data_IF_368554776788
#
_entry.id   IF_368554776788
#
_cell.length_a   1.000
_cell.length_b   1.000
_cell.length_c   1.000
_cell.angle_alpha   90.00
_cell.angle_beta   90.00
_cell.angle_gamma   90.00
#
_symmetry.space_group_name_H-M   'P 1'
#
loop_
_entity.id
_entity.type
_entity.pdbx_description
1 polymer ?
#
# COMPACT_ATOMS: atom_id res chain seq x y z
N UNK A 1 12.49 30.48 18.51
CA UNK A 1 11.61 30.98 18.36
C UNK A 1 11.18 30.46 17.46
N UNK A 2 9.66 29.42 17.58
CA UNK A 2 8.55 28.38 16.79
C UNK A 2 8.54 27.04 16.71
N UNK A 3 8.26 27.01 18.33
CA UNK A 3 7.25 25.44 18.64
C UNK A 3 6.08 25.62 17.74
N UNK A 4 6.27 24.94 16.16
CA UNK A 4 5.10 24.94 15.59
C UNK A 4 4.25 24.27 16.18
N UNK A 5 3.09 23.69 16.42
CA UNK A 5 2.05 23.07 16.71
C UNK A 5 2.36 21.63 16.06
N UNK A 6 3.04 20.82 16.39
CA UNK A 6 3.08 19.68 15.24
C UNK A 6 1.88 18.65 15.56
N UNK A 7 1.37 17.99 14.33
CA UNK A 7 0.31 17.06 14.07
C UNK A 7 0.90 15.91 15.59
N UNK A 8 -0.49 16.14 16.25
CA UNK A 8 -0.54 15.07 16.99
C UNK A 8 0.31 13.19 16.74
N UNK A 9 0.51 12.68 17.49
CA UNK A 9 1.46 11.63 16.95
C UNK A 9 0.26 10.20 16.54
N UNK A 10 -0.75 10.32 17.43
CA UNK A 10 -2.21 9.67 17.32
C UNK A 10 -2.88 10.11 15.95
N UNK A 11 -2.69 11.23 15.72
CA UNK A 11 -3.83 12.29 14.66
C UNK A 11 -2.52 11.44 13.15
N UNK A 12 -1.20 11.27 13.14
CA UNK A 12 -0.60 10.41 12.48
C UNK A 12 -0.77 8.98 12.36
N UNK A 13 -0.62 8.56 13.61
CA UNK A 13 -1.41 7.12 13.85
C UNK A 13 -2.46 6.61 13.03
N UNK A 14 -3.69 7.40 12.91
CA UNK A 14 -4.89 7.33 12.62
C UNK A 14 -4.57 7.65 11.20
N UNK A 15 -4.23 8.37 10.73
CA UNK A 15 -4.35 8.72 9.07
C UNK A 15 -3.84 7.71 8.19
N UNK A 16 -2.17 7.00 8.67
CA UNK A 16 -1.52 6.01 7.97
C UNK A 16 -1.73 4.88 8.65
N UNK A 17 -2.48 4.24 9.59
CA UNK A 17 -3.12 2.87 10.06
C UNK A 17 -2.04 1.95 10.02
N UNK A 18 -1.94 0.68 9.63
CA UNK A 18 -1.06 -0.18 9.62
C UNK A 18 0.03 -0.48 8.34
N UNK A 19 -0.28 0.95 7.45
CA UNK A 19 0.78 1.00 6.19
C UNK A 19 2.21 0.30 6.00
N UNK A 20 2.81 0.70 7.85
CA UNK A 20 4.48 0.31 8.09
C UNK A 20 4.22 -1.34 7.95
N UNK A 21 3.23 -1.73 8.74
CA UNK A 21 3.36 -3.39 8.65
C UNK A 21 2.97 -3.51 6.88
N UNK A 22 1.85 -3.40 6.10
CA UNK A 22 1.70 -3.64 5.01
C UNK A 22 3.50 -3.52 4.14
N UNK A 23 4.09 -2.41 3.80
CA UNK A 23 5.29 -1.90 3.69
C UNK A 23 6.00 -3.57 3.80
N UNK A 24 6.39 -3.46 5.26
CA UNK A 24 7.25 -4.77 5.41
C UNK A 24 6.95 -5.68 5.31
N UNK A 25 5.74 -5.99 5.20
CA UNK A 25 5.44 -7.30 4.22
C UNK A 25 5.63 -7.47 2.65
N UNK A 26 5.66 -6.51 2.51
CA UNK A 26 6.01 -6.32 1.01
C UNK A 26 7.40 -6.54 0.60
N UNK A 27 7.89 -5.30 1.16
CA UNK A 27 9.84 -5.75 1.25
C UNK A 27 10.45 -6.75 1.31
N UNK A 28 10.27 -7.54 2.90
CA UNK A 28 11.00 -8.42 3.31
C UNK A 28 10.64 -9.62 2.80
N UNK A 29 9.41 -9.62 2.81
CA UNK A 29 8.73 -11.47 2.11
C UNK A 29 8.18 -11.76 0.92
N UNK A 30 7.44 -10.43 0.94
CA UNK A 30 6.51 -11.22 -0.86
C UNK A 30 7.87 -10.72 -2.09
N UNK A 31 8.22 -9.84 -1.87
CA UNK A 31 8.89 -9.22 -3.41
C UNK A 31 9.93 -10.10 -3.32
N UNK A 32 10.51 -10.45 -2.30
CA UNK A 32 11.76 -11.52 -2.64
C UNK A 32 11.55 -12.80 -2.68
N UNK A 33 10.27 -13.41 -2.45
CA UNK A 33 9.86 -14.77 -3.07
C UNK A 33 9.74 -14.74 -4.50
N UNK A 34 8.61 -13.51 -4.83
CA UNK A 34 8.69 -13.81 -6.01
C UNK A 34 9.90 -12.91 -7.60
N UNK A 35 10.77 -12.52 -6.51
CA UNK A 35 12.37 -12.11 -7.34
C UNK A 35 13.22 -13.69 -7.31
N UNK A 36 13.19 -14.39 -6.50
CA UNK A 36 13.59 -15.36 -6.03
C UNK A 36 12.82 -16.41 -7.23
N UNK A 37 11.63 -16.44 -7.12
CA UNK A 37 10.77 -17.47 -8.17
C UNK A 37 11.30 -16.95 -9.66
N UNK A 38 11.33 -15.46 -10.22
CA UNK A 38 12.01 -15.65 -11.31
C UNK A 38 13.40 -15.84 -11.58
N UNK A 39 14.56 -15.96 -10.68
CA UNK A 39 16.09 -15.94 -10.79
C UNK A 39 15.45 -18.04 -11.21
N UNK A 40 14.73 -18.95 -10.41
CA UNK A 40 14.73 -19.95 -10.66
C UNK A 40 13.01 -20.25 -11.71
N UNK A 41 12.86 -19.42 -12.56
CA UNK A 41 12.08 -19.65 -13.43
C UNK A 41 12.03 -21.10 -14.35
N UNK A 42 13.08 -21.24 -14.75
CA UNK A 42 13.35 -22.62 -15.74
C UNK A 42 12.76 -23.82 -15.37
N UNK A 43 12.98 -23.98 -13.39
CA UNK A 43 13.02 -25.09 -12.72
C UNK A 43 11.72 -25.13 -12.09
N UNK A 44 11.46 -24.11 -12.08
CA UNK A 44 9.42 -23.74 -11.13
C UNK A 44 8.88 -22.51 -11.93
N UNK A 45 8.38 -22.91 -13.07
CA UNK A 45 8.11 -21.92 -14.12
C UNK A 45 6.33 -21.58 -13.46
N UNK A 46 6.07 -21.30 -11.75
CA UNK A 46 4.48 -20.90 -11.14
C UNK A 46 4.85 -19.94 -10.77
N UNK A 47 3.90 -19.37 -9.77
CA UNK A 47 4.03 -18.13 -9.04
C UNK A 47 2.67 -18.41 -8.22
N UNK A 48 1.58 -19.43 -8.66
CA UNK A 48 0.51 -20.19 -7.63
C UNK A 48 0.88 -20.09 -6.37
N UNK A 49 2.14 -20.75 -5.99
CA UNK A 49 2.51 -21.33 -4.31
C UNK A 49 3.23 -20.39 -3.97
N UNK A 50 3.95 -19.40 -4.46
CA UNK A 50 4.31 -18.33 -3.72
C UNK A 50 3.07 -17.56 -3.26
N UNK A 51 2.03 -16.77 -3.73
CA UNK A 51 0.87 -16.82 -3.73
C UNK A 51 0.10 -16.92 -2.55
N UNK A 52 -0.15 -18.42 -2.93
CA UNK A 52 -1.16 -19.26 -1.87
C UNK A 52 -0.11 -19.10 -0.71
N UNK A 53 1.05 -19.58 -0.34
CA UNK A 53 2.02 -19.14 0.70
C UNK A 53 1.86 -17.67 1.61
N UNK A 54 1.76 -16.77 0.89
CA UNK A 54 1.31 -15.44 1.00
C UNK A 54 0.02 -14.93 1.33
N UNK A 55 -1.02 -15.61 0.46
CA UNK A 55 -2.24 -14.91 0.70
C UNK A 55 -2.70 -14.53 1.88
N UNK A 56 -2.31 -15.59 3.10
CA UNK A 56 -2.96 -15.56 4.43
C UNK A 56 -2.64 -13.77 5.15
N UNK A 57 -1.47 -13.64 4.64
CA UNK A 57 -1.14 -12.38 5.46
C UNK A 57 -1.42 -10.94 4.50
N UNK A 58 -2.31 -11.33 3.36
CA UNK A 58 -2.81 -9.51 2.61
C UNK A 58 -4.30 -9.23 3.25
N UNK A 59 -4.49 -10.35 3.95
CA UNK A 59 -6.08 -9.94 5.15
C UNK A 59 -5.30 -8.90 6.35
N UNK A 60 -4.20 -8.29 6.46
CA UNK A 60 -3.63 -7.38 6.91
C UNK A 60 -4.30 -5.64 6.06
N UNK A 61 -4.56 -5.99 5.03
CA UNK A 61 -5.31 -4.91 4.09
C UNK A 61 -6.57 -4.59 4.64
N UNK A 62 -7.65 -5.48 5.30
CA UNK A 62 -8.39 -5.34 5.67
C UNK A 62 -8.67 -4.20 6.62
N UNK A 63 -8.23 -4.09 7.38
CA UNK A 63 -7.53 -2.99 9.05
C UNK A 63 -7.33 -1.89 8.14
N UNK A 64 -6.25 -1.45 7.21
CA UNK A 64 -6.03 -0.69 6.36
C UNK A 64 -7.31 -0.02 5.51
N UNK A 65 -8.21 -0.81 4.73
CA UNK A 65 -9.34 -0.53 3.96
C UNK A 65 -10.35 -0.06 4.77
N UNK A 66 -10.89 -0.40 6.31
CA UNK A 66 -11.53 0.01 6.85
C UNK A 66 -11.37 1.04 7.78
N UNK A 67 -9.92 1.79 7.66
CA UNK A 67 -10.04 2.54 8.02
C UNK A 67 -9.87 4.01 7.03
N UNK A 68 -9.76 3.69 6.13
CA UNK A 68 -9.34 4.66 4.68
C UNK A 68 -10.19 6.14 4.45
N UNK A 69 -11.29 6.17 5.27
CA UNK A 69 -12.66 7.18 4.97
C UNK A 69 -12.02 7.75 5.88
N UNK A 70 -11.89 7.54 7.29
CA UNK A 70 -11.58 7.81 7.95
C UNK A 70 -10.63 9.12 7.95
N UNK A 71 -9.05 8.24 7.41
CA UNK A 71 -7.85 8.64 7.50
C UNK A 71 -7.99 10.25 6.55
N UNK A 72 -8.98 10.14 5.22
CA UNK A 72 -9.02 11.21 4.49
C UNK A 72 -9.73 12.41 5.03
N UNK A 73 -10.65 11.90 5.97
CA UNK A 73 -11.55 13.22 6.43
C UNK A 73 -10.75 13.59 7.78
N UNK A 74 -9.98 13.10 8.22
CA UNK A 74 -8.68 13.06 9.20
C UNK A 74 -7.66 14.55 8.55
N UNK A 75 -7.31 13.90 7.64
CA UNK A 75 -6.28 14.74 6.74
C UNK A 75 -7.34 16.63 6.10
N UNK A 76 -8.55 15.94 5.06
CA UNK A 76 -9.45 17.67 4.93
C UNK A 76 -9.78 17.99 6.90
N UNK A 77 -9.99 17.83 7.40
CA UNK A 77 -10.12 18.22 8.99
C UNK A 77 -9.00 18.81 9.44
N UNK A 78 -7.79 18.79 9.32
CA UNK A 78 -6.21 18.70 9.75
C UNK A 78 -5.94 19.99 8.75
N UNK A 79 -6.05 20.26 7.58
CA UNK A 79 -6.02 20.92 6.50
C UNK A 79 -6.65 21.70 6.48
N UNK A 80 -7.57 21.76 6.84
CA UNK A 80 -8.59 22.83 6.90
C UNK A 80 -8.22 24.07 8.42
N UNK A 81 -8.29 23.00 9.60
CA UNK A 81 -7.84 23.44 11.23
C UNK A 81 -6.21 24.17 11.21
N UNK A 82 -5.72 23.52 10.42
CA UNK A 82 -3.98 23.78 10.87
C UNK A 82 -3.65 24.25 9.41
N UNK A 83 -3.32 25.30 9.23
CA UNK A 83 -2.26 26.17 8.23
C UNK A 83 -0.71 25.68 7.79
N UNK A 84 -0.22 25.12 8.77
CA UNK A 84 0.91 24.38 9.04
C UNK A 84 1.03 23.37 8.69
N UNK A 85 -0.07 22.27 8.77
CA UNK A 85 -0.02 21.28 8.09
C UNK A 85 -0.55 21.29 6.89
N UNK A 86 -1.25 22.06 6.69
CA UNK A 86 -2.05 22.27 5.31
C UNK A 86 -1.04 22.65 3.84
N UNK A 87 0.19 23.87 4.68
CA UNK A 87 1.85 23.43 4.07
C UNK A 87 2.56 22.48 4.19
N UNK A 88 2.93 21.74 4.85
CA UNK A 88 3.45 20.67 5.32
C UNK A 88 3.34 19.97 4.03
N UNK A 89 1.69 19.18 3.82
CA UNK A 89 1.55 18.44 3.07
C UNK A 89 1.50 19.32 1.55
N UNK A 90 1.26 20.12 1.90
CA UNK A 90 1.28 20.81 0.08
C UNK A 90 2.91 20.67 -0.36
N UNK A 91 3.95 21.12 0.52
CA UNK A 91 5.59 20.81 0.41
C UNK A 91 6.04 19.61 -0.22
N UNK A 92 5.05 18.49 1.48
CA UNK A 92 5.35 17.10 0.46
C UNK A 92 5.34 16.75 -0.95
N UNK A 93 3.70 16.87 -1.56
CA UNK A 93 3.49 17.05 -2.24
C UNK A 93 3.65 17.49 -3.55
N UNK A 94 4.47 18.60 -3.73
CA UNK A 94 5.32 19.58 -4.92
C UNK A 94 6.58 18.21 -5.06
N UNK A 95 7.14 17.47 -4.42
CA UNK A 95 8.33 16.38 -4.53
C UNK A 95 8.03 16.07 -5.75
N UNK A 96 9.23 15.70 -6.38
CA UNK A 96 9.08 15.13 -7.53
C UNK A 96 8.57 13.37 -7.24
N UNK A 97 9.19 13.00 -6.63
CA UNK A 97 8.57 11.14 -5.82
C UNK A 97 6.92 11.04 -5.69
N UNK A 98 6.55 12.16 -5.61
CA UNK A 98 5.03 12.07 -5.17
C UNK A 98 4.33 12.41 -6.80
N UNK A 99 4.93 12.26 -8.07
CA UNK A 99 4.41 12.62 -9.36
C UNK A 99 3.50 13.46 -9.34
N UNK A 100 3.02 14.69 -8.63
CA UNK A 100 2.08 15.30 -8.79
C UNK A 100 0.60 15.24 -8.23
N UNK A 101 0.48 13.83 -7.42
CA UNK A 101 -0.34 13.26 -6.87
C UNK A 101 -0.49 13.75 -5.28
N UNK A 102 -1.82 14.09 -5.27
CA UNK A 102 -1.86 13.97 -3.27
C UNK A 102 -2.02 12.91 -2.53
N UNK A 103 -1.58 13.32 -1.16
CA UNK A 103 -1.55 11.89 -0.29
C UNK A 103 -2.31 11.35 -0.45
N UNK A 104 -4.18 11.54 -0.51
CA UNK A 104 -4.92 10.74 -0.62
C UNK A 104 -4.92 9.47 -2.21
N UNK A 105 -4.50 10.35 -2.67
CA UNK A 105 -4.34 9.57 -4.44
C UNK A 105 -3.52 8.11 -3.72
N UNK A 106 -2.01 8.60 -3.37
CA UNK A 106 -0.99 7.95 -2.88
C UNK A 106 -1.67 6.52 -1.99
N UNK A 107 -2.68 6.72 -1.03
CA UNK A 107 -3.07 6.65 0.01
C UNK A 107 -4.16 5.49 -0.65
N UNK A 108 -4.64 5.12 -1.78
CA UNK A 108 -5.62 4.44 -2.21
C UNK A 108 -4.82 3.80 -3.43
N UNK A 109 -3.59 3.69 -2.98
CA UNK A 109 -2.81 2.40 -4.02
C UNK A 109 -3.13 1.23 -3.17
N UNK A 110 -2.38 0.85 -1.53
CA UNK A 110 -3.28 0.08 -0.95
C UNK A 110 -4.36 -0.77 -0.55
N UNK A 111 -5.75 0.27 -1.01
CA UNK A 111 -7.16 0.08 -0.68
C UNK A 111 -7.21 -0.59 -2.70
N UNK A 112 -6.48 0.07 -4.14
CA UNK A 112 -6.21 -1.05 -5.07
C UNK A 112 -5.57 -1.91 -5.47
N UNK A 113 -4.53 -2.22 -4.83
CA UNK A 113 -3.67 -3.57 -4.70
C UNK A 113 -4.48 -4.80 -4.69
N UNK A 114 -5.69 -4.97 -3.99
CA UNK A 114 -5.77 -6.12 -3.51
C UNK A 114 -6.90 -6.45 -4.73
N UNK A 115 -7.79 -5.51 -5.06
CA UNK A 115 -8.57 -5.82 -6.42
C UNK A 115 -7.81 -6.29 -7.71
N UNK A 116 -6.39 -5.46 -7.77
CA UNK A 116 -5.72 -5.61 -9.32
C UNK A 116 -5.06 -7.35 -8.80
N UNK A 117 -4.30 -7.69 -7.63
CA UNK A 117 -4.09 -9.30 -7.53
C UNK A 117 -4.79 -10.20 -7.66
N UNK A 118 -6.58 -9.66 -7.84
CA UNK A 118 -7.42 -10.54 -8.59
C UNK A 118 -7.47 -10.85 -9.59
N UNK A 119 -7.77 -9.54 -10.37
CA UNK A 119 -7.42 -9.73 -11.62
C UNK A 119 -6.45 -10.22 -12.58
N UNK A 120 -5.47 -10.03 -11.75
CA UNK A 120 -3.80 -10.58 -12.44
C UNK A 120 -3.63 -12.21 -12.65
N UNK A 121 -4.44 -13.06 -10.96
CA UNK A 121 -4.58 -13.87 -10.59
C UNK A 121 -5.04 -14.84 -11.80
N UNK A 122 -6.59 -14.22 -11.79
CA UNK A 122 -7.57 -14.24 -13.04
C UNK A 122 -6.84 -14.85 -14.43
N UNK A 123 -5.70 -13.75 -14.50
CA UNK A 123 -5.86 -13.30 -15.91
C UNK A 123 -4.15 -14.34 -16.06
N UNK A 124 -3.67 -14.34 -14.90
CA UNK A 124 -2.52 -15.75 -15.07
C UNK A 124 -3.30 -17.21 -15.50
N UNK A 125 -4.27 -17.68 -14.54
CA UNK A 125 -5.21 -18.64 -14.13
C UNK A 125 -5.20 -18.92 -15.90
N UNK A 126 -6.03 -18.07 -16.75
CA UNK A 126 -6.67 -18.20 -17.97
C UNK A 126 -5.13 -18.31 -19.02
N UNK A 127 -3.99 -18.04 -18.99
CA UNK A 127 -2.94 -18.46 -19.45
C UNK A 127 -2.65 -19.50 -19.07
N UNK A 128 -2.78 -19.95 -18.43
CA UNK A 128 -1.93 -21.55 -17.85
C UNK A 128 -2.38 -22.17 -18.89
N UNK A 129 -1.39 -23.34 -19.63
CA UNK A 129 -1.76 -24.83 -19.76
C UNK A 129 -2.99 -25.41 -19.26
N UNK A 130 -3.56 -26.42 -19.54
CA UNK A 130 -5.00 -26.88 -18.80
C UNK A 130 -4.40 -28.04 -18.14
N UNK A 131 -2.80 -28.78 -18.16
CA UNK A 131 -2.23 -29.66 -17.27
C UNK A 131 -1.05 -28.56 -16.33
N UNK A 132 -1.46 -27.41 -16.01
CA UNK A 132 -0.69 -26.94 -15.29
C UNK A 132 -0.41 -27.04 -13.73
N UNK A 133 -0.20 -27.49 -13.01
CA UNK A 133 -0.20 -27.72 -11.71
C UNK A 133 -0.87 -26.40 -10.92
#
# INVERSE_FOLDING_TARGET
>A
AKTGKTVPEEVVKMIFSNISSIYQFHAHFFLPELQKRMEDWSRTPRIGDVIQKLAPFLKMYGEYVKNFDKAVELITLWSEKSPPFQDLIADIQKRKVCANLTLQHHMLEPVQRIPRYELLLKDYIRKLPPESP
#
